data_IF_635666696867
#
_entry.id   IF_635666696867
#
_cell.length_a   1.000
_cell.length_b   1.000
_cell.length_c   1.000
_cell.angle_alpha   90.00
_cell.angle_beta   90.00
_cell.angle_gamma   90.00
#
_symmetry.space_group_name_H-M   'P 1'
#
loop_
_entity.id
_entity.type
_entity.pdbx_description
1 polymer ?
#
# COMPACT_ATOMS: atom_id res chain seq x y z
N UNK A 1 9.72 -23.45 -53.76
CA UNK A 1 10.25 -23.20 -52.39
C UNK A 1 10.34 -22.05 -52.34
N UNK A 2 10.34 -21.06 -53.19
CA UNK A 2 10.46 -19.75 -53.06
C UNK A 2 9.32 -19.06 -52.52
N UNK A 3 8.30 -19.34 -52.36
CA UNK A 3 6.91 -18.65 -52.15
C UNK A 3 7.09 -18.87 -50.26
N UNK A 4 6.92 -20.17 -49.77
CA UNK A 4 7.62 -20.28 -48.28
C UNK A 4 8.15 -19.59 -47.62
N UNK A 5 9.41 -18.76 -47.91
CA UNK A 5 10.50 -17.95 -47.53
C UNK A 5 9.88 -16.45 -47.23
N UNK A 6 9.07 -16.36 -48.65
CA UNK A 6 8.88 -14.64 -48.58
C UNK A 6 7.69 -14.45 -47.25
N UNK A 7 6.81 -15.32 -47.03
CA UNK A 7 5.97 -15.59 -46.41
C UNK A 7 6.29 -15.55 -45.09
N UNK A 8 7.38 -16.06 -44.49
CA UNK A 8 8.01 -15.99 -43.37
C UNK A 8 8.50 -14.77 -43.06
N UNK A 9 9.13 -13.61 -44.15
CA UNK A 9 9.44 -12.24 -43.74
C UNK A 9 8.56 -11.37 -43.52
N UNK A 10 6.74 -12.02 -43.81
CA UNK A 10 5.95 -10.74 -43.74
C UNK A 10 5.70 -10.65 -42.34
N UNK A 11 5.86 -11.49 -41.63
CA UNK A 11 5.62 -11.49 -39.68
C UNK A 11 6.20 -10.44 -38.98
N UNK A 12 5.34 -9.23 -38.75
CA UNK A 12 5.99 -8.26 -38.27
C UNK A 12 6.35 -8.50 -36.82
N UNK A 13 7.61 -8.61 -36.53
CA UNK A 13 7.92 -9.17 -35.21
C UNK A 13 7.14 -7.63 -34.14
N UNK A 14 6.45 -8.17 -33.04
CA UNK A 14 6.18 -7.41 -31.83
C UNK A 14 7.52 -6.01 -31.32
N UNK A 15 6.71 -4.92 -32.36
CA UNK A 15 7.87 -3.79 -31.95
C UNK A 15 7.36 -3.74 -30.00
N UNK A 16 8.45 -3.58 -29.19
CA UNK A 16 8.02 -3.08 -27.74
C UNK A 16 8.22 -1.64 -27.63
N UNK A 17 6.93 -0.94 -28.09
CA UNK A 17 7.50 0.62 -27.49
C UNK A 17 7.65 1.16 -26.18
N UNK A 18 8.82 1.77 -25.92
CA UNK A 18 9.09 2.29 -24.59
C UNK A 18 8.12 3.59 -24.11
N UNK A 19 6.75 3.69 -23.39
CA UNK A 19 6.27 4.99 -23.64
C UNK A 19 6.84 5.36 -22.26
N UNK A 20 7.39 6.42 -22.14
CA UNK A 20 8.01 7.42 -20.98
C UNK A 20 6.52 8.06 -20.53
N UNK A 21 5.86 7.47 -19.41
CA UNK A 21 4.80 8.37 -19.08
C UNK A 21 5.76 8.95 -17.82
N UNK A 22 4.99 10.52 -17.51
CA UNK A 22 5.44 11.52 -16.62
C UNK A 22 4.35 11.42 -15.62
N UNK A 23 4.57 10.71 -14.68
CA UNK A 23 3.72 11.12 -13.53
C UNK A 23 3.71 12.64 -12.80
N UNK A 24 2.40 13.13 -13.12
CA UNK A 24 2.72 14.56 -12.53
C UNK A 24 1.84 14.94 -11.01
N UNK A 25 1.13 13.96 -11.30
CA UNK A 25 -0.22 14.24 -9.90
C UNK A 25 -0.70 12.99 -9.27
N UNK A 26 -0.80 12.98 -8.33
CA UNK A 26 -1.41 11.46 -7.12
C UNK A 26 -2.50 12.39 -7.13
N UNK A 27 -3.40 11.70 -7.18
CA UNK A 27 -5.19 12.51 -6.24
C UNK A 27 -4.78 12.21 -4.93
N UNK A 28 -4.78 13.28 -4.31
CA UNK A 28 -4.85 13.34 -3.13
C UNK A 28 -6.28 12.33 -2.16
N UNK A 29 -7.53 12.33 -2.73
CA UNK A 29 -8.64 11.46 -2.61
C UNK A 29 -8.49 10.22 -2.84
N UNK A 30 -8.17 9.87 -4.06
CA UNK A 30 -7.33 8.26 -3.83
C UNK A 30 -6.54 8.03 -2.71
N UNK A 31 -5.92 8.88 -2.48
CA UNK A 31 -4.58 8.67 -1.11
C UNK A 31 -5.41 8.06 -0.21
N UNK A 32 -6.33 9.30 0.64
CA UNK A 32 -7.29 9.28 1.33
C UNK A 32 -7.97 7.79 1.78
N UNK A 33 -8.69 7.41 0.76
CA UNK A 33 -9.60 6.36 0.36
C UNK A 33 -8.63 5.23 0.45
N UNK A 34 -7.69 5.00 0.23
CA UNK A 34 -6.48 3.86 0.03
C UNK A 34 -5.79 3.86 0.96
N UNK A 35 -5.43 4.62 1.94
CA UNK A 35 -4.84 4.84 3.15
C UNK A 35 -5.49 4.37 4.21
N UNK A 36 -7.09 4.89 4.67
CA UNK A 36 -7.84 4.66 5.01
C UNK A 36 -7.92 3.41 5.56
N UNK A 37 -8.54 2.62 4.30
CA UNK A 37 -8.95 1.44 4.29
C UNK A 37 -7.57 0.98 5.11
N UNK A 38 -6.28 0.51 4.58
CA UNK A 38 -5.01 -0.01 5.00
C UNK A 38 -5.04 0.67 6.35
N UNK A 39 -4.97 1.12 6.92
CA UNK A 39 -4.57 1.62 8.45
C UNK A 39 -5.73 1.20 9.21
N UNK A 40 -7.19 1.28 8.73
CA UNK A 40 -8.15 -0.03 9.12
C UNK A 40 -8.03 -1.12 9.49
N UNK A 41 -7.05 -1.71 8.48
CA UNK A 41 -7.19 -3.21 8.32
C UNK A 41 -5.65 -3.51 9.20
N UNK A 42 -4.86 -2.43 9.17
CA UNK A 42 -3.92 -2.47 10.23
C UNK A 42 -4.04 -2.42 11.84
N UNK A 43 -5.70 -1.10 11.92
CA UNK A 43 -5.73 -0.86 13.16
C UNK A 43 -6.67 -1.89 14.12
N UNK A 44 -7.22 -3.29 12.61
CA UNK A 44 -8.13 -4.42 13.87
C UNK A 44 -7.08 -5.66 13.46
N UNK A 45 -6.39 -5.84 13.25
CA UNK A 45 -5.00 -6.90 13.05
C UNK A 45 -4.02 -6.12 14.42
N UNK A 46 -3.98 -5.18 15.00
CA UNK A 46 -3.28 -5.01 16.05
C UNK A 46 -4.11 -5.15 17.61
N UNK A 47 -5.11 -4.53 17.58
CA UNK A 47 -6.71 -4.85 18.51
C UNK A 47 -6.78 -6.35 18.61
N UNK A 48 -6.91 -7.31 17.66
CA UNK A 48 -6.80 -8.55 17.94
C UNK A 48 -5.65 -9.38 17.84
N UNK A 49 -4.40 -8.65 17.78
CA UNK A 49 -3.38 -9.39 18.78
C UNK A 49 -2.53 -8.86 19.65
N UNK A 50 -3.28 -7.63 20.02
CA UNK A 50 -3.00 -7.27 21.53
C UNK A 50 -4.13 -8.60 22.60
N UNK A 51 -5.27 -8.18 21.96
CA UNK A 51 -6.34 -9.47 23.11
C UNK A 51 -5.23 -10.46 22.93
N UNK A 52 -4.74 -11.23 21.93
CA UNK A 52 -3.92 -12.61 22.28
C UNK A 52 -2.62 -12.45 22.98
N UNK A 53 -1.98 -11.15 22.84
CA UNK A 53 -0.84 -11.33 23.64
C UNK A 53 -1.11 -11.01 25.27
N UNK A 54 -1.93 -10.32 25.10
CA UNK A 54 -3.39 -10.28 26.74
C UNK A 54 -3.21 -11.61 27.21
N UNK A 55 -3.94 -11.92 26.67
CA UNK A 55 -4.30 -13.42 27.32
C UNK A 55 -3.07 -14.14 27.68
N UNK A 56 -1.84 -14.90 26.07
CA UNK A 56 -0.84 -15.25 26.82
C UNK A 56 0.21 -14.43 27.77
N UNK A 57 0.15 -13.70 28.02
CA UNK A 57 0.85 -12.78 29.22
C UNK A 57 0.33 -13.33 30.45
N UNK A 58 -0.89 -13.29 30.51
CA UNK A 58 -1.80 -13.62 31.63
C UNK A 58 -1.57 -14.71 32.06
N UNK A 59 -1.72 -16.27 31.00
CA UNK A 59 -1.83 -17.21 31.09
C UNK A 59 -0.23 -17.94 31.62
N UNK A 60 0.70 -17.17 31.15
CA UNK A 60 2.24 -17.58 31.49
C UNK A 60 2.55 -16.53 32.71
N UNK A 61 1.96 -15.78 33.32
CA UNK A 61 2.34 -15.25 34.24
C UNK A 61 3.03 -13.96 34.18
N UNK A 62 3.63 -13.61 33.26
CA UNK A 62 4.02 -12.63 32.73
C UNK A 62 3.83 -11.17 32.99
N UNK A 63 2.74 -10.77 33.04
CA UNK A 63 1.57 -10.38 34.08
C UNK A 63 1.84 -9.78 35.22
N UNK A 64 1.95 -11.18 36.21
CA UNK A 64 2.17 -10.87 37.73
C UNK A 64 3.76 -10.84 38.12
N UNK A 65 4.75 -11.31 37.25
CA UNK A 65 6.23 -11.24 37.16
C UNK A 65 5.99 -9.74 37.23
N UNK A 66 5.67 -8.90 36.11
CA UNK A 66 5.94 -7.49 35.75
C UNK A 66 5.57 -6.70 36.77
N UNK A 67 3.79 -6.82 37.32
CA UNK A 67 3.42 -6.09 38.33
C UNK A 67 4.94 -6.39 39.59
N UNK A 68 4.89 -7.54 40.29
CA UNK A 68 5.87 -7.46 41.27
C UNK A 68 7.27 -6.97 40.74
N UNK A 69 8.12 -6.68 40.02
CA UNK A 69 9.08 -6.52 39.47
C UNK A 69 8.30 -4.66 40.02
N UNK A 70 7.42 -3.80 39.53
CA UNK A 70 7.24 -3.03 39.57
C UNK A 70 7.15 -2.88 41.25
N UNK A 71 6.52 -3.44 42.08
CA UNK A 71 6.18 -3.19 43.40
C UNK A 71 7.34 -3.14 43.92
N UNK A 72 8.95 -4.17 43.47
CA UNK A 72 9.79 -4.30 43.94
C UNK A 72 10.82 -2.93 43.79
N UNK A 73 10.41 -1.58 43.05
CA UNK A 73 10.85 -0.31 42.90
C UNK A 73 10.05 0.73 43.80
N UNK A 74 9.33 -0.41 44.43
CA UNK A 74 8.38 0.63 45.40
C UNK A 74 7.22 1.24 45.18
N UNK A 75 6.07 0.88 43.89
CA UNK A 75 5.19 1.44 43.53
C UNK A 75 4.49 0.59 44.28
N UNK A 76 3.64 0.93 45.10
CA UNK A 76 2.72 -0.25 46.27
C UNK A 76 1.77 -0.40 45.62
N UNK A 77 1.07 -1.43 45.25
CA UNK A 77 -0.15 -1.98 44.69
C UNK A 77 0.10 -1.82 42.87
N UNK A 78 1.04 -1.25 42.41
CA UNK A 78 0.77 -1.80 40.75
C UNK A 78 -0.07 -2.98 40.52
N UNK A 79 -1.38 -2.42 39.47
CA UNK A 79 -1.36 -3.60 38.59
C UNK A 79 -2.05 -3.41 37.25
N UNK A 80 -2.10 -4.16 36.35
CA UNK A 80 -2.43 -3.71 35.05
C UNK A 80 -3.75 -3.63 34.91
N UNK A 81 -4.49 -3.20 34.55
CA UNK A 81 -5.72 -3.44 34.39
C UNK A 81 -6.24 -3.47 32.60
N UNK A 82 -6.53 -4.66 32.70
CA UNK A 82 -6.59 -5.10 31.03
C UNK A 82 -7.38 -4.52 30.05
N UNK A 83 -8.57 -4.13 30.63
CA UNK A 83 -9.93 -3.70 30.38
C UNK A 83 -9.14 -2.46 29.83
N UNK A 84 -8.37 -1.23 30.77
CA UNK A 84 -8.32 -0.15 30.55
C UNK A 84 -7.10 0.20 29.41
N UNK A 85 -6.15 -0.77 29.85
CA UNK A 85 -5.33 -0.93 28.57
C UNK A 85 -5.86 -1.21 27.12
N UNK A 86 -7.21 -1.75 27.32
CA UNK A 86 -7.31 -2.61 25.47
C UNK A 86 -8.39 -0.78 25.47
N UNK A 87 -9.16 -0.40 26.28
CA UNK A 87 -10.21 0.65 26.11
C UNK A 87 -9.34 1.80 25.96
N UNK A 88 -7.86 1.96 26.38
CA UNK A 88 -7.07 3.04 25.68
C UNK A 88 -6.44 3.22 24.71
N UNK A 89 -6.03 1.55 24.20
CA UNK A 89 -5.50 1.40 22.94
C UNK A 89 -6.35 1.13 22.16
N UNK A 90 -7.91 1.12 22.38
CA UNK A 90 -9.11 1.19 21.35
C UNK A 90 -9.29 2.70 20.73
N UNK A 91 -8.94 3.68 21.77
CA UNK A 91 -9.21 5.20 21.70
C UNK A 91 -7.78 5.88 20.77
N UNK A 92 -7.20 5.83 21.48
CA UNK A 92 -5.62 6.30 20.89
C UNK A 92 -5.30 5.39 19.13
N UNK A 93 -5.84 4.05 19.02
CA UNK A 93 -5.15 3.34 17.48
C UNK A 93 -6.61 4.13 16.73
N UNK A 94 -7.88 4.58 16.79
CA UNK A 94 -8.88 4.52 15.77
C UNK A 94 -7.93 6.71 15.85
N UNK A 95 -7.36 6.82 16.58
CA UNK A 95 -6.94 8.19 16.65
C UNK A 95 -5.73 8.26 15.88
N UNK A 96 -4.80 7.71 15.77
CA UNK A 96 -3.90 7.21 14.82
C UNK A 96 -4.07 6.93 13.73
N UNK A 97 -5.39 6.18 13.35
CA UNK A 97 -5.51 5.95 11.91
C UNK A 97 -6.15 6.95 11.64
N UNK A 98 -6.85 7.80 11.76
CA UNK A 98 -6.94 9.21 11.18
C UNK A 98 -5.69 9.91 10.93
N UNK A 99 -4.97 10.03 12.14
CA UNK A 99 -3.62 10.73 11.49
C UNK A 99 -2.69 10.32 10.85
N UNK A 100 -2.50 9.37 10.65
CA UNK A 100 -1.39 8.71 9.74
C UNK A 100 -1.93 8.67 8.44
N UNK A 101 -3.63 8.66 7.79
CA UNK A 101 -4.76 8.96 6.83
C UNK A 101 -4.46 10.17 6.23
N UNK A 102 -4.66 10.97 7.36
CA UNK A 102 -4.26 12.53 7.16
C UNK A 102 -2.52 12.99 6.77
N UNK A 103 -2.02 12.68 7.36
CA UNK A 103 -0.50 12.67 7.20
C UNK A 103 -0.12 12.04 5.95
N UNK A 104 -0.96 10.92 5.48
CA UNK A 104 -0.53 10.21 3.91
C UNK A 104 -1.31 11.30 2.81
N UNK A 105 -2.51 11.80 3.26
CA UNK A 105 -2.67 12.98 2.13
C UNK A 105 -2.11 13.88 2.38
N UNK A 106 -1.47 14.87 3.12
CA UNK A 106 -0.63 15.96 3.35
C UNK A 106 0.74 15.70 2.59
N UNK A 107 1.29 14.40 3.12
CA UNK A 107 2.66 13.78 1.75
C UNK A 107 2.36 13.54 0.53
N UNK A 108 0.99 13.44 0.01
CA UNK A 108 0.69 13.27 -1.36
C UNK A 108 0.32 14.35 -2.23
N UNK A 109 -0.04 15.53 -1.28
CA UNK A 109 -0.44 17.29 -2.01
C UNK A 109 1.36 17.75 -2.10
N UNK A 110 2.38 17.61 -1.21
CA UNK A 110 3.60 18.20 -1.06
C UNK A 110 4.83 17.30 -2.11
N UNK A 111 3.91 16.14 -2.72
CA UNK A 111 4.49 15.61 -3.49
C UNK A 111 3.89 16.15 -4.46
N UNK A 112 2.57 16.02 -5.10
CA UNK A 112 2.26 17.03 -6.27
C UNK A 112 2.97 18.90 -6.24
N UNK A 113 3.11 18.96 -4.84
CA UNK A 113 3.95 20.26 -5.30
C UNK A 113 4.73 20.48 -5.98
N UNK A 114 5.80 19.50 -5.14
CA UNK A 114 7.26 18.92 -5.55
C UNK A 114 7.85 18.85 -6.76
N UNK A 115 6.48 17.84 -7.35
CA UNK A 115 6.42 17.25 -8.62
C UNK A 115 6.10 18.26 -9.88
N UNK A 116 5.33 19.56 -9.43
CA UNK A 116 5.43 20.71 -10.32
C UNK A 116 6.62 21.62 -10.59
N UNK A 117 7.05 21.84 -9.04
CA UNK A 117 8.62 22.49 -9.20
C UNK A 117 9.52 21.92 -10.04
N UNK A 118 9.58 20.32 -10.04
CA UNK A 118 10.94 19.66 -10.31
C UNK A 118 10.74 19.08 -11.87
N UNK A 119 9.38 19.49 -12.48
CA UNK A 119 8.74 19.05 -13.64
C UNK A 119 8.49 17.60 -13.78
N UNK A 120 8.19 16.99 -12.62
CA UNK A 120 7.26 15.69 -12.84
C UNK A 120 8.61 14.47 -12.83
N UNK A 121 8.18 13.16 -12.13
CA UNK A 121 8.91 11.82 -12.50
C UNK A 121 8.67 10.78 -13.37
N UNK A 122 9.69 10.76 -13.95
CA UNK A 122 9.98 10.09 -15.40
C UNK A 122 9.72 8.67 -15.17
N UNK A 123 8.70 8.14 -15.26
CA UNK A 123 7.76 6.28 -15.18
C UNK A 123 8.72 5.66 -16.65
N UNK A 124 9.39 5.00 -16.97
CA UNK A 124 9.53 4.13 -18.01
C UNK A 124 8.41 2.82 -18.02
N UNK A 125 7.76 2.65 -18.51
CA UNK A 125 6.30 1.59 -18.75
C UNK A 125 6.69 0.67 -19.94
N UNK A 126 7.24 -0.39 -20.21
CA UNK A 126 7.28 -1.02 -21.55
C UNK A 126 5.73 -1.35 -21.59
N UNK A 127 4.90 -1.10 -22.38
CA UNK A 127 3.68 -1.96 -23.44
C UNK A 127 4.53 -2.28 -24.12
N UNK A 128 3.73 -3.35 -24.33
CA UNK A 128 3.32 -4.44 -25.31
C UNK A 128 2.46 -3.96 -26.42
N UNK A 129 2.82 -3.08 -27.45
CA UNK A 129 1.94 -3.13 -28.61
C UNK A 129 1.52 -4.33 -29.33
N UNK A 130 0.60 -5.00 -28.78
CA UNK A 130 0.03 -6.14 -30.03
C UNK A 130 -0.78 -4.80 -30.98
N UNK A 131 0.41 -4.85 -31.91
CA UNK A 131 -0.43 -4.84 -33.23
C UNK A 131 -1.67 -5.39 -33.71
N UNK A 132 -2.98 -5.61 -33.23
CA UNK A 132 -3.53 -5.93 -34.24
C UNK A 132 -3.89 -5.35 -35.52
N UNK A 133 -3.08 -5.72 -36.23
CA UNK A 133 -3.02 -5.38 -37.69
C UNK A 133 -4.08 -6.15 -38.22
N UNK A 134 -5.45 -5.14 -38.23
CA UNK A 134 -6.14 -5.08 -39.18
C UNK A 134 -5.86 -5.21 -40.50
N UNK A 135 -5.58 -6.61 -40.66
CA UNK A 135 -5.57 -6.97 -42.06
C UNK A 135 -7.26 -6.52 -42.96
N UNK A 136 -6.70 -5.05 -43.23
CA UNK A 136 -8.03 -4.02 -43.99
C UNK A 136 -7.47 -5.42 -44.79
N UNK A 137 -8.46 -5.73 -45.94
CA UNK A 137 -8.50 -6.47 -47.31
C UNK A 137 -7.79 -5.69 -48.02
N UNK A 138 -6.71 -6.86 -48.91
CA UNK A 138 -5.98 -6.01 -49.62
C UNK A 138 -7.24 -5.28 -50.92
N UNK A 139 -6.96 -4.12 -51.13
CA UNK A 139 -8.48 -3.67 -51.78
C UNK A 139 -7.92 -3.87 -53.59
N UNK A 140 -7.45 -5.23 -53.73
CA UNK A 140 -7.42 -5.74 -54.93
C UNK A 140 -7.86 -6.84 -55.59
N UNK A 141 -8.10 -7.84 -54.29
CA UNK A 141 -9.57 -8.70 -54.29
C UNK A 141 -10.84 -8.76 -54.83
N UNK A 142 -10.80 -7.71 -55.37
CA UNK A 142 -12.22 -7.06 -56.20
C UNK A 142 -12.40 -7.04 -57.56
#
# INVERSE_FOLDING_TARGET
MARRSLEKSLTPAPRVRRVTRVVRDIDPWSVFKVTLVFHLALYVMVLISSILIWNVANATGTVDNVERFMESFGWDTFRFDGGQIFHNLWILGLFFVFLLTGLAVVMAAVFNLIADLVGGVRVSVLEEEVVARVVEGNPLDR
#
